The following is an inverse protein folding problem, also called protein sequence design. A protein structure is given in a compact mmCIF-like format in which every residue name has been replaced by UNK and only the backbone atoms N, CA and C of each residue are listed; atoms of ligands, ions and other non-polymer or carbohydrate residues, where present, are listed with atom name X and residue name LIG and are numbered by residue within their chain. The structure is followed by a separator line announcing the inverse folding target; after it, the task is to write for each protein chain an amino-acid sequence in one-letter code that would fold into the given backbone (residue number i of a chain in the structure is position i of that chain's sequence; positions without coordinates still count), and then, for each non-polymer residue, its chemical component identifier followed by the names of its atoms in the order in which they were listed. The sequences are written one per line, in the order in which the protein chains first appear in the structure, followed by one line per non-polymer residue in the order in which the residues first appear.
data_IF_801866881230
#
_entry.id   IF_801866881230
#
_cell.length_a   1.000
_cell.length_b   1.000
_cell.length_c   1.000
_cell.angle_alpha   90.00
_cell.angle_beta   90.00
_cell.angle_gamma   90.00
#
_symmetry.space_group_name_H-M   'P 1'
#
loop_
_entity.id
_entity.type
_entity.pdbx_description
1 polymer ?
#
# COMPACT_ATOMS: atom_id res chain seq x y z
N UNK A 1 -32.89 52.24 18.41
CA UNK A 1 -32.31 50.90 18.98
C UNK A 1 -31.50 50.81 19.22
N UNK A 2 -31.06 50.53 20.89
CA UNK A 2 -28.94 50.61 21.37
C UNK A 2 -29.05 49.25 21.30
N UNK A 3 -28.02 49.19 20.84
CA UNK A 3 -26.91 48.14 21.64
C UNK A 3 -26.70 47.36 22.67
N UNK A 4 -26.49 45.90 22.31
CA UNK A 4 -25.47 44.98 23.72
C UNK A 4 -24.54 44.35 23.11
N UNK A 5 -23.41 44.34 23.23
CA UNK A 5 -22.62 42.97 23.18
C UNK A 5 -22.17 42.73 24.81
N UNK A 6 -21.84 41.57 25.07
CA UNK A 6 -21.29 41.11 26.44
C UNK A 6 -20.13 39.94 25.68
N UNK A 7 -18.75 40.24 26.11
CA UNK A 7 -17.89 39.67 26.40
C UNK A 7 -17.36 39.29 27.81
N UNK A 8 -16.98 37.92 27.69
CA UNK A 8 -16.43 37.10 29.09
C UNK A 8 -15.84 36.60 28.73
N UNK A 9 -14.55 36.87 29.00
CA UNK A 9 -12.98 36.15 29.26
C UNK A 9 -12.54 35.88 30.73
N UNK A 10 -12.00 35.26 31.16
CA UNK A 10 -11.06 34.34 32.59
C UNK A 10 -11.12 32.87 32.94
N UNK A 11 -10.77 31.97 33.03
CA UNK A 11 -9.23 32.10 33.95
C UNK A 11 -8.07 31.30 33.46
N UNK A 12 -6.92 31.43 33.75
CA UNK A 12 -6.07 30.67 33.73
C UNK A 12 -5.81 29.69 35.30
N UNK A 13 -5.17 28.60 35.38
CA UNK A 13 -4.58 28.66 36.47
C UNK A 13 -3.52 27.27 36.44
N UNK A 14 -2.18 27.15 36.65
CA UNK A 14 -1.11 26.28 36.59
C UNK A 14 -0.44 26.85 38.20
N UNK A 15 0.49 26.27 38.64
CA UNK A 15 1.37 25.02 38.22
C UNK A 15 1.07 24.30 40.13
N UNK A 16 1.90 23.04 40.00
CA UNK A 16 2.06 22.76 41.52
C UNK A 16 2.81 21.45 41.17
N UNK A 17 4.56 21.84 41.36
CA UNK A 17 5.76 21.09 41.59
C UNK A 17 5.46 20.48 42.98
N UNK A 18 6.76 19.37 42.21
CA UNK A 18 6.92 18.43 43.57
C UNK A 18 7.68 16.53 42.75
N UNK A 19 8.74 16.11 42.86
CA UNK A 19 10.19 16.40 43.82
C UNK A 19 10.89 15.59 42.86
N UNK A 20 12.31 15.48 43.27
CA UNK A 20 12.99 14.75 42.77
C UNK A 20 13.12 13.49 44.26
N UNK A 21 13.80 12.71 43.77
CA UNK A 21 14.09 11.93 44.90
C UNK A 21 15.25 10.97 43.61
N UNK A 22 16.29 11.83 44.06
CA UNK A 22 17.49 11.07 43.51
C UNK A 22 17.79 10.23 44.50
N UNK A 23 18.16 8.67 44.33
CA UNK A 23 18.56 7.54 44.84
C UNK A 23 19.80 7.52 44.25
N UNK A 24 21.27 7.25 44.40
CA UNK A 24 22.44 7.24 44.50
C UNK A 24 22.40 5.91 44.89
N UNK A 25 22.15 4.13 44.54
CA UNK A 25 23.00 3.36 44.86
C UNK A 25 23.89 2.84 44.31
N UNK A 26 24.91 2.29 45.30
CA UNK A 26 26.24 2.32 45.20
C UNK A 26 27.01 0.94 44.46
N UNK A 27 27.78 1.70 44.23
CA UNK A 27 29.04 0.36 43.34
C UNK A 27 29.61 -0.93 44.15
N UNK A 28 28.95 -1.91 44.13
CA UNK A 28 29.67 -2.93 44.85
C UNK A 28 30.29 -3.85 42.90
N UNK A 29 31.62 -4.03 43.34
CA UNK A 29 32.13 -4.52 42.73
C UNK A 29 32.99 -6.20 43.43
N UNK A 30 32.64 -6.66 42.66
CA UNK A 30 32.93 -8.61 43.02
C UNK A 30 33.05 -9.28 41.77
N UNK A 31 34.43 -9.55 41.60
CA UNK A 31 34.95 -10.79 41.52
C UNK A 31 34.61 -11.49 40.04
N UNK A 32 35.43 -11.68 39.03
CA UNK A 32 35.47 -12.23 38.06
C UNK A 32 34.87 -14.42 38.37
N UNK A 33 34.47 -14.77 37.82
CA UNK A 33 34.37 -16.02 37.78
C UNK A 33 34.30 -16.16 36.10
N UNK A 34 35.03 -16.64 35.63
CA UNK A 34 35.68 -17.39 34.36
C UNK A 34 34.45 -18.66 33.74
N UNK A 35 33.47 -18.05 33.04
CA UNK A 35 32.87 -18.57 32.80
C UNK A 35 33.04 -18.99 30.77
N UNK A 36 33.56 -20.26 30.37
CA UNK A 36 33.31 -20.10 28.80
C UNK A 36 32.67 -20.01 28.19
N UNK A 37 32.01 -19.44 27.92
CA UNK A 37 30.78 -19.38 27.18
C UNK A 37 31.60 -19.64 25.38
N UNK A 38 30.62 -20.76 25.02
CA UNK A 38 31.16 -21.04 23.58
C UNK A 38 31.00 -19.91 22.91
N UNK A 39 31.49 -19.44 21.57
CA UNK A 39 31.50 -18.43 21.09
C UNK A 39 30.24 -18.59 20.34
N UNK A 40 29.42 -17.83 20.46
CA UNK A 40 28.11 -17.59 19.25
C UNK A 40 28.99 -16.24 18.49
N UNK A 41 29.27 -16.53 17.57
CA UNK A 41 29.66 -16.47 16.61
C UNK A 41 28.39 -14.99 16.67
N UNK A 42 28.63 -13.37 16.94
CA UNK A 42 27.61 -12.70 16.04
C UNK A 42 27.04 -13.51 14.74
N UNK A 43 26.09 -13.82 14.73
CA UNK A 43 25.80 -14.32 13.44
C UNK A 43 25.18 -12.84 13.11
N UNK A 44 26.00 -12.66 11.66
CA UNK A 44 25.97 -11.79 10.57
C UNK A 44 25.31 -11.25 10.34
N UNK A 45 24.09 -10.19 10.79
CA UNK A 45 23.06 -9.93 10.82
C UNK A 45 22.55 -9.45 9.50
N UNK A 46 22.47 -10.68 8.62
CA UNK A 46 22.05 -9.84 7.39
C UNK A 46 21.20 -9.22 7.39
N UNK A 47 21.89 -8.01 6.69
CA UNK A 47 21.56 -7.15 6.03
C UNK A 47 20.31 -7.13 5.46
N UNK A 48 18.84 -6.25 6.38
CA UNK A 48 17.75 -6.33 5.87
C UNK A 48 17.54 -5.72 4.96
N UNK A 49 17.58 -6.14 3.56
CA UNK A 49 17.14 -5.25 2.32
C UNK A 49 15.97 -5.20 2.06
N UNK A 50 14.99 -4.05 1.70
CA UNK A 50 14.37 -3.46 1.36
C UNK A 50 13.42 -4.45 0.40
N UNK A 51 14.19 -5.41 -0.53
CA UNK A 51 13.52 -6.52 -1.41
C UNK A 51 13.39 -7.40 -0.01
N UNK A 52 14.39 -8.33 0.62
CA UNK A 52 13.95 -9.07 1.62
C UNK A 52 12.34 -8.99 2.78
N UNK A 53 11.94 -7.57 2.73
CA UNK A 53 11.04 -6.98 3.74
C UNK A 53 9.50 -7.27 2.52
N UNK A 54 9.65 -6.61 1.45
CA UNK A 54 9.12 -6.73 0.22
C UNK A 54 8.35 -7.95 -0.14
N UNK A 55 9.76 -9.02 -0.52
CA UNK A 55 9.09 -10.58 -0.89
C UNK A 55 8.95 -11.46 0.45
N UNK A 56 8.99 -11.06 1.45
CA UNK A 56 8.75 -11.78 3.15
C UNK A 56 7.74 -11.17 3.63
N UNK A 57 6.80 -12.90 3.55
CA UNK A 57 5.47 -13.18 4.37
C UNK A 57 5.41 -12.36 5.66
N UNK A 58 6.41 -12.15 6.55
CA UNK A 58 6.46 -12.22 7.29
C UNK A 58 5.64 -11.08 8.20
N UNK A 59 5.29 -9.85 7.59
CA UNK A 59 5.09 -8.56 7.85
C UNK A 59 3.69 -8.31 6.50
N UNK A 60 2.22 -8.15 6.93
CA UNK A 60 1.68 -7.29 5.90
C UNK A 60 2.38 -5.83 5.17
N UNK A 61 1.88 -5.44 3.69
CA UNK A 61 2.60 -4.47 3.30
C UNK A 61 1.25 -4.20 2.83
N UNK A 62 0.52 -2.88 3.75
CA UNK A 62 -0.37 -2.32 3.47
C UNK A 62 -0.48 -1.09 2.01
N UNK A 63 -1.25 -0.86 0.93
CA UNK A 63 -0.81 0.14 -0.46
C UNK A 63 -2.25 0.40 -0.25
N UNK A 64 -2.73 1.97 -0.47
CA UNK A 64 -3.77 2.30 -0.93
C UNK A 64 -4.57 1.67 -2.18
N UNK A 65 -3.50 1.71 -3.45
CA UNK A 65 -3.82 1.00 -4.49
C UNK A 65 -2.63 0.06 -4.86
N UNK A 66 -2.26 -0.95 -5.09
CA UNK A 66 -1.18 -1.72 -5.41
C UNK A 66 -0.85 -1.94 -6.66
N UNK A 67 -1.52 -1.26 -7.66
CA UNK A 67 -1.36 -1.77 -9.20
C UNK A 67 0.16 -0.91 -9.70
N UNK A 68 -0.29 0.96 -9.66
CA UNK A 68 1.52 1.08 -9.57
C UNK A 68 2.35 1.08 -8.86
N UNK A 69 2.27 0.54 -7.88
CA UNK A 69 3.39 0.67 -7.21
C UNK A 69 3.92 -1.01 -7.25
N UNK A 70 3.44 -1.72 -7.53
CA UNK A 70 3.92 -3.62 -8.06
C UNK A 70 4.32 -3.04 -9.18
N UNK A 71 3.91 -2.33 -9.99
CA UNK A 71 4.59 -2.13 -11.71
C UNK A 71 5.73 -1.36 -11.57
N UNK A 72 5.37 -0.41 -10.81
CA UNK A 72 6.92 0.22 -10.86
C UNK A 72 7.95 -0.51 -9.98
N UNK A 73 7.54 -1.19 -8.90
CA UNK A 73 8.89 -2.36 -8.02
C UNK A 73 9.52 -3.38 -8.77
N UNK A 74 8.19 -3.99 -10.11
CA UNK A 74 8.50 -5.18 -10.77
C UNK A 74 9.31 -4.53 -11.91
N UNK A 75 8.80 -3.61 -12.59
CA UNK A 75 9.92 -2.80 -13.44
C UNK A 75 10.87 -1.81 -13.59
N UNK A 76 11.00 -1.52 -12.76
CA UNK A 76 12.51 -0.81 -12.28
C UNK A 76 13.24 -1.51 -11.60
N UNK A 77 12.93 -2.28 -10.25
CA UNK A 77 13.67 -2.63 -9.34
C UNK A 77 13.96 -4.27 -9.26
N UNK A 78 13.13 -4.86 -10.19
CA UNK A 78 12.82 -6.41 -10.14
C UNK A 78 12.46 -6.82 -8.59
N UNK A 79 11.43 -6.18 -8.27
CA UNK A 79 10.91 -6.80 -6.62
C UNK A 79 9.57 -7.11 -6.66
N UNK A 80 9.44 -8.27 -6.20
CA UNK A 80 8.27 -8.85 -6.05
C UNK A 80 7.54 -8.49 -5.11
N UNK A 81 6.24 -8.30 -4.71
CA UNK A 81 5.43 -8.46 -3.29
C UNK A 81 4.67 -9.65 -3.11
N UNK A 82 4.84 -9.91 -1.72
CA UNK A 82 4.11 -10.57 -0.89
C UNK A 82 3.59 -10.50 0.29
N UNK A 83 2.83 -11.21 0.70
CA UNK A 83 1.65 -10.72 1.94
C UNK A 83 1.25 -9.57 1.82
N UNK A 84 0.87 -9.33 0.67
CA UNK A 84 -0.25 -7.60 0.59
C UNK A 84 -1.18 -7.61 1.27
N UNK A 85 -1.78 -6.28 1.49
CA UNK A 85 -3.56 -5.92 1.54
C UNK A 85 -3.53 -4.36 0.70
N UNK A 86 -4.36 -4.22 -0.43
CA UNK A 86 -4.78 -3.43 -0.91
C UNK A 86 -5.89 -2.70 -0.20
N UNK A 87 -5.75 -1.42 0.55
CA UNK A 87 -6.81 -1.13 1.37
C UNK A 87 -7.72 -0.36 0.66
N UNK A 88 -7.71 0.04 -0.46
CA UNK A 88 -8.83 0.63 -1.79
C UNK A 88 -9.90 -0.58 -1.87
N UNK A 89 -9.25 -1.79 -1.67
CA UNK A 89 -10.49 -3.23 -1.72
C UNK A 89 -10.94 -3.74 -0.33
N UNK A 90 -10.32 -3.10 0.54
CA UNK A 90 -10.52 -3.28 1.90
C UNK A 90 -11.96 -2.36 2.38
N UNK A 91 -11.48 -1.21 1.88
CA UNK A 91 -12.82 -0.11 1.96
C UNK A 91 -13.83 -0.27 1.25
N UNK A 92 -13.87 -0.89 -0.28
CA UNK A 92 -14.26 -1.22 -1.25
C UNK A 92 -15.87 -2.23 -0.38
N UNK A 93 -15.05 -3.49 0.58
CA UNK A 93 -16.06 -4.59 0.57
C UNK A 93 -16.58 -3.97 2.19
N UNK A 94 -16.31 -3.14 3.22
CA UNK A 94 -16.98 -1.84 4.17
C UNK A 94 -18.24 -1.47 3.52
N UNK A 95 -18.42 -1.27 2.57
CA UNK A 95 -19.51 -0.26 2.52
C UNK A 95 -20.94 -1.06 2.00
N UNK A 96 -21.91 -0.23 2.74
CA UNK A 96 -23.09 -0.89 2.62
C UNK A 96 -24.18 -0.40 1.38
N UNK A 97 -23.18 -0.11 0.33
CA UNK A 97 -23.83 0.17 -0.83
C UNK A 97 -23.04 0.16 -2.12
N UNK A 98 -23.06 1.26 -3.20
CA UNK A 98 -22.41 0.72 -4.36
C UNK A 98 -20.86 0.03 -3.98
N UNK A 99 -20.62 -1.07 -4.62
CA UNK A 99 -19.49 -1.39 -4.55
C UNK A 99 -18.56 -1.41 -6.20
N UNK A 100 -19.28 -1.35 -7.08
CA UNK A 100 -18.67 -1.42 -8.69
C UNK A 100 -17.49 -0.49 -8.76
N UNK A 101 -17.42 0.39 -8.25
CA UNK A 101 -16.17 1.36 -7.88
C UNK A 101 -15.02 1.65 -6.84
N UNK A 102 -14.09 1.67 -7.09
CA UNK A 102 -13.14 1.89 -6.40
C UNK A 102 -12.98 3.33 -5.96
N UNK A 103 -12.50 3.69 -4.60
CA UNK A 103 -12.87 5.02 -4.53
C UNK A 103 -11.25 5.33 -4.10
N UNK A 104 -11.16 6.52 -4.32
CA UNK A 104 -9.58 8.11 -4.07
C UNK A 104 -9.42 8.12 -2.88
N UNK A 105 -7.90 7.31 -2.39
CA UNK A 105 -7.29 8.34 -1.26
C UNK A 105 -7.62 9.01 -0.49
N UNK A 106 -8.19 10.39 -0.72
CA UNK A 106 -8.17 11.87 -0.29
C UNK A 106 -9.63 11.42 0.52
N UNK A 107 -10.63 10.83 -0.97
CA UNK A 107 -11.92 11.20 -0.59
C UNK A 107 -12.01 10.14 0.68
N UNK A 108 -11.41 9.06 1.16
CA UNK A 108 -11.71 8.11 2.02
C UNK A 108 -10.85 8.84 3.65
N UNK A 109 -9.37 9.40 3.35
CA UNK A 109 -8.84 10.32 4.13
C UNK A 109 -9.96 11.53 4.71
N UNK A 110 -10.90 11.98 3.95
CA UNK A 110 -11.76 12.89 4.61
C UNK A 110 -13.05 12.77 4.99
N UNK A 111 -13.51 11.85 4.27
CA UNK A 111 -14.92 10.77 4.96
C UNK A 111 -14.77 9.76 6.08
N UNK A 112 -13.66 9.55 5.97
CA UNK A 112 -13.37 8.66 7.39
C UNK A 112 -12.98 8.60 8.72
N UNK A 113 -11.79 9.81 8.08
CA UNK A 113 -11.15 9.82 9.45
C UNK A 113 -11.55 11.65 10.08
N UNK A 114 -11.15 11.78 11.25
CA UNK A 114 -11.26 12.86 12.01
C UNK A 114 -10.09 14.07 11.53
N UNK A 115 -8.97 14.34 10.78
CA UNK A 115 -8.19 15.07 10.16
C UNK A 115 -8.75 16.76 10.57
N UNK A 116 -7.89 17.13 10.75
CA UNK A 116 -7.94 18.89 11.09
C UNK A 116 -8.52 19.65 9.71
N UNK A 117 -9.37 20.50 8.95
CA UNK A 117 -9.66 21.05 8.14
C UNK A 117 -8.28 21.68 7.60
N UNK A 118 -7.55 22.24 8.47
CA UNK A 118 -6.35 23.01 7.64
C UNK A 118 -5.30 22.09 7.01
N UNK A 119 -5.02 20.62 7.82
CA UNK A 119 -4.21 19.69 7.17
C UNK A 119 -4.59 18.66 5.97
N UNK A 120 -6.03 18.77 5.93
CA UNK A 120 -6.54 18.61 4.60
C UNK A 120 -6.60 19.12 3.84
N UNK A 121 -7.05 20.45 3.73
CA UNK A 121 -6.63 21.22 2.74
C UNK A 121 -5.59 21.51 2.19
N UNK A 122 -4.01 21.63 3.01
CA UNK A 122 -2.95 21.76 2.86
C UNK A 122 -2.38 19.97 1.94
N UNK A 123 -2.97 19.58 2.18
CA UNK A 123 -3.09 18.10 1.73
C UNK A 123 -3.12 18.29 0.12
N UNK A 124 -4.63 18.35 0.05
CA UNK A 124 -4.64 18.40 -1.20
C UNK A 124 -4.21 19.48 -2.21
N UNK A 125 -3.88 20.90 -1.59
CA UNK A 125 -3.03 21.32 -1.97
C UNK A 125 -2.14 20.98 -2.86
N UNK A 126 -0.87 20.45 -1.99
CA UNK A 126 0.24 19.64 -2.42
C UNK A 126 0.08 18.57 -3.38
N UNK A 127 -1.22 17.80 -3.03
CA UNK A 127 -1.35 17.03 -4.18
C UNK A 127 -1.70 17.58 -5.84
N UNK A 128 -2.21 18.58 -5.58
CA UNK A 128 -2.71 19.04 -6.82
C UNK A 128 -1.70 20.02 -7.08
N UNK A 129 -0.60 20.54 -6.67
CA UNK A 129 0.81 20.67 -7.23
C UNK A 129 1.30 19.74 -7.55
N UNK A 130 1.64 18.38 -7.09
CA UNK A 130 1.84 17.50 -7.95
C UNK A 130 1.44 17.17 -9.00
N UNK A 131 0.36 16.87 -9.35
CA UNK A 131 -0.53 16.62 -9.80
C UNK A 131 -0.27 17.12 -11.32
N UNK A 132 -0.38 18.61 -11.24
CA UNK A 132 0.12 19.73 -12.73
C UNK A 132 1.32 19.47 -12.85
N UNK A 133 2.26 18.98 -12.33
CA UNK A 133 3.47 18.54 -12.77
C UNK A 133 3.80 17.48 -13.49
N UNK A 134 2.40 16.20 -13.01
CA UNK A 134 2.17 15.31 -13.68
C UNK A 134 3.01 14.54 -15.05
N UNK A 135 2.87 15.48 -15.39
CA UNK A 135 3.77 15.29 -17.14
C UNK A 135 5.33 15.15 -17.80
N UNK A 136 5.99 15.38 -15.72
CA UNK A 136 7.17 16.04 -16.30
C UNK A 136 7.62 14.93 -14.68
N UNK A 137 8.89 14.18 -14.73
CA UNK A 137 9.26 13.49 -13.65
C UNK A 137 10.08 14.25 -12.73
N UNK A 138 9.71 16.52 -13.22
CA UNK A 138 10.75 17.19 -12.16
C UNK A 138 10.56 16.96 -10.77
N UNK A 139 9.08 16.93 -10.21
CA UNK A 139 8.41 17.13 -8.57
C UNK A 139 9.74 15.81 -7.92
N UNK A 140 9.74 14.83 -8.64
CA UNK A 140 10.41 13.53 -8.11
C UNK A 140 11.55 13.67 -8.21
N UNK A 141 12.29 14.40 -9.26
CA UNK A 141 13.88 14.40 -9.91
C UNK A 141 14.47 15.67 -9.12
N UNK A 142 14.53 16.48 -8.76
CA UNK A 142 14.41 17.97 -8.40
C UNK A 142 15.42 17.74 -7.18
N UNK A 143 16.42 18.28 -6.50
CA UNK A 143 17.19 18.20 -5.22
C UNK A 143 17.29 19.73 -5.28
N UNK A 144 16.61 20.36 -3.46
CA UNK A 144 16.17 19.47 -2.30
C UNK A 144 14.88 19.03 -3.43
N UNK A 145 14.10 18.22 -2.77
CA UNK A 145 12.66 18.19 -3.18
C UNK A 145 11.72 19.34 -3.19
N UNK A 146 10.98 19.87 -3.60
CA UNK A 146 9.98 21.07 -2.84
C UNK A 146 9.17 20.51 -1.75
N UNK A 147 8.81 21.56 -0.80
CA UNK A 147 7.80 21.26 0.65
C UNK A 147 6.75 20.61 -0.09
N UNK A 148 5.81 21.16 -0.90
CA UNK A 148 4.31 20.57 -1.90
C UNK A 148 4.76 18.74 -2.10
N UNK A 149 5.85 18.59 -3.02
CA UNK A 149 6.46 17.43 -3.23
C UNK A 149 6.64 16.26 -2.04
N UNK A 150 7.25 17.09 -1.11
CA UNK A 150 7.73 15.96 0.30
C UNK A 150 6.08 15.73 0.92
N UNK A 151 5.32 16.95 1.06
CA UNK A 151 4.10 16.54 1.99
C UNK A 151 3.19 15.73 1.22
N UNK A 152 3.08 15.92 -0.16
CA UNK A 152 2.07 14.95 -1.01
C UNK A 152 2.85 13.77 -0.81
N UNK A 153 3.70 13.32 -0.24
CA UNK A 153 4.62 11.51 -0.22
C UNK A 153 4.53 11.81 0.80
N UNK A 154 4.56 12.32 2.04
CA UNK A 154 4.04 11.80 3.45
C UNK A 154 2.32 11.43 3.48
N UNK A 155 1.77 12.21 2.71
CA UNK A 155 0.28 11.98 3.04
C UNK A 155 -0.18 10.84 2.06
N UNK A 156 0.69 10.66 1.81
CA UNK A 156 0.12 9.13 0.36
C UNK A 156 0.22 7.45 1.67
N UNK A 157 1.14 7.85 2.34
CA UNK A 157 1.04 7.10 3.65
C UNK A 157 0.97 7.32 4.73
N UNK A 158 0.69 8.32 5.35
CA UNK A 158 0.70 8.81 6.98
C UNK A 158 -0.87 8.25 7.36
N UNK A 159 -1.96 8.69 6.42
CA UNK A 159 -3.08 8.10 6.69
C UNK A 159 -3.19 6.50 7.08
N UNK A 160 -2.72 5.62 6.44
CA UNK A 160 -2.54 4.72 5.54
C UNK A 160 -3.15 3.25 6.80
N UNK A 161 -2.37 3.38 7.97
CA UNK A 161 -2.42 2.66 9.35
C UNK A 161 -3.54 2.73 9.84
N UNK A 162 -4.13 4.19 10.11
CA UNK A 162 -5.59 3.93 10.19
C UNK A 162 -6.83 4.01 9.25
N UNK A 163 -6.51 3.65 8.05
CA UNK A 163 -7.71 3.55 7.11
C UNK A 163 -7.45 1.88 7.32
N UNK A 164 -6.45 1.51 7.39
CA UNK A 164 -6.25 0.16 7.30
C UNK A 164 -6.81 -0.53 8.41
N UNK A 165 -6.57 -0.22 10.15
CA UNK A 165 -7.35 -0.32 11.14
C UNK A 165 -9.14 -0.53 11.40
N UNK A 166 -9.45 0.64 10.69
CA UNK A 166 -11.01 0.95 10.53
C UNK A 166 -11.84 0.08 9.41
N UNK A 167 -11.39 -0.02 8.06
CA UNK A 167 -11.80 -1.38 7.42
C UNK A 167 -11.76 -2.26 7.97
N UNK A 168 -10.84 -3.20 8.43
CA UNK A 168 -10.21 -4.32 9.43
C UNK A 168 -11.21 -4.37 10.29
N UNK A 169 -11.36 -3.63 10.71
CA UNK A 169 -12.70 -3.50 11.35
C UNK A 169 -14.18 -3.80 11.35
N UNK A 170 -14.43 -3.11 10.38
CA UNK A 170 -15.61 -3.29 9.55
C UNK A 170 -16.04 -4.35 8.81
N UNK A 171 -14.93 -4.91 8.37
CA UNK A 171 -15.03 -6.15 7.45
C UNK A 171 -15.76 -7.37 8.00
N UNK A 172 -16.44 -7.64 7.52
CA UNK A 172 -16.93 -9.40 7.36
C UNK A 172 -15.45 -10.26 7.74
N UNK A 173 -15.67 -11.23 8.72
CA UNK A 173 -14.51 -11.99 8.63
C UNK A 173 -13.82 -12.59 7.59
N UNK A 174 -14.79 -13.27 7.04
CA UNK A 174 -14.07 -13.85 5.26
C UNK A 174 -13.22 -12.74 4.56
N UNK A 175 -13.61 -11.49 4.75
CA UNK A 175 -13.58 -10.51 3.58
C UNK A 175 -12.11 -10.03 3.60
N UNK A 176 -11.23 -9.89 4.35
CA UNK A 176 -9.82 -9.77 4.51
C UNK A 176 -8.70 -11.03 3.57
N UNK A 177 -9.52 -12.36 4.02
CA UNK A 177 -8.68 -13.29 3.11
C UNK A 177 -8.90 -12.92 2.00
N UNK A 178 -10.29 -12.68 1.44
CA UNK A 178 -10.39 -12.58 -0.07
C UNK A 178 -9.65 -11.46 -0.75
N UNK A 179 -9.51 -9.85 0.04
CA UNK A 179 -9.22 -8.94 -0.25
C UNK A 179 -7.04 -9.50 -0.30
N UNK A 180 -6.90 -9.80 0.57
CA UNK A 180 -5.14 -10.29 0.99
C UNK A 180 -5.45 -11.16 -0.93
N UNK A 181 -6.27 -12.32 -1.38
CA UNK A 181 -6.03 -13.02 -2.15
C UNK A 181 -6.04 -11.97 -3.48
N UNK A 182 -7.03 -11.28 -3.37
CA UNK A 182 -7.11 -9.91 -4.72
C UNK A 182 -5.93 -9.14 -5.16
N UNK A 183 -5.26 -8.69 -3.63
CA UNK A 183 -4.07 -7.87 -3.64
C UNK A 183 -3.02 -8.63 -4.11
N UNK A 184 -2.69 -9.66 -3.99
CA UNK A 184 -1.62 -10.75 -4.62
C UNK A 184 -1.74 -10.89 -5.68
N UNK A 185 -3.08 -11.30 -6.10
CA UNK A 185 -3.85 -11.01 -7.94
C UNK A 185 -3.20 -10.10 -8.73
N UNK A 186 -3.43 -8.88 -8.05
CA UNK A 186 -3.09 -7.43 -8.68
C UNK A 186 -2.02 -7.44 -8.94
N UNK A 187 -1.01 -7.68 -7.40
CA UNK A 187 0.38 -7.74 -7.60
C UNK A 187 1.24 -8.23 -8.42
N UNK A 188 0.27 -9.62 -9.14
CA UNK A 188 1.40 -10.48 -9.74
C UNK A 188 0.69 -9.90 -11.22
N UNK A 189 -0.36 -9.42 -11.46
CA UNK A 189 -0.78 -9.53 -12.94
C UNK A 189 0.13 -8.30 -13.55
N UNK A 190 0.74 -7.26 -12.74
CA UNK A 190 1.50 -6.41 -13.07
C UNK A 190 3.01 -6.78 -14.16
N UNK A 191 3.21 -7.83 -14.24
CA UNK A 191 4.12 -8.94 -14.91
C UNK A 191 3.74 -9.41 -16.66
N UNK A 192 2.04 -9.50 -16.44
CA UNK A 192 1.90 -10.07 -17.91
C UNK A 192 2.07 -9.15 -19.04
N UNK A 193 2.07 -9.40 -20.24
CA UNK A 193 2.42 -8.70 -21.47
C UNK A 193 1.00 -7.81 -21.65
N UNK A 194 1.56 -6.64 -22.04
CA UNK A 194 0.22 -5.45 -22.14
C UNK A 194 0.03 -4.95 -20.77
N UNK A 195 0.33 -5.56 -19.78
CA UNK A 195 -0.81 -5.01 -18.78
C UNK A 195 -0.47 -2.85 -18.42
N UNK A 196 -1.64 -2.66 -18.65
CA UNK A 196 -1.50 -1.20 -18.09
C UNK A 196 -2.23 -0.89 -16.81
N UNK A 197 -1.27 -0.58 -15.96
CA UNK A 197 -2.08 -0.31 -14.62
C UNK A 197 -2.96 1.21 -14.39
N UNK A 198 -2.95 1.56 -15.72
CA UNK A 198 -3.72 3.05 -15.94
C UNK A 198 -5.08 3.00 -16.47
N UNK A 199 -5.32 1.53 -17.21
CA UNK A 199 -6.65 0.91 -18.18
C UNK A 199 -8.01 1.83 -17.17
N UNK A 200 -8.83 1.94 -17.63
CA UNK A 200 -10.34 2.55 -17.28
C UNK A 200 -11.20 0.99 -16.57
N UNK A 201 -10.72 0.02 -16.80
CA UNK A 201 -11.12 -1.31 -16.39
C UNK A 201 -10.47 -1.57 -15.42
N UNK A 202 -9.37 -1.13 -14.87
CA UNK A 202 -8.75 -1.00 -13.10
C UNK A 202 -9.38 -0.55 -12.50
N UNK A 203 -10.57 0.62 -12.68
CA UNK A 203 -11.34 1.24 -11.92
C UNK A 203 -13.13 0.43 -11.39
N UNK A 204 -12.93 -0.91 -11.83
CA UNK A 204 -14.18 -1.61 -11.44
C UNK A 204 -13.72 -1.99 -10.40
N UNK A 205 -14.59 -2.61 -9.37
CA UNK A 205 -14.36 -3.30 -8.03
C UNK A 205 -14.23 -4.85 -8.92
N UNK A 206 -13.36 -5.84 -8.04
CA UNK A 206 -13.22 -7.06 -8.58
C UNK A 206 -14.67 -7.84 -7.76
N UNK A 207 -15.49 -6.92 -7.32
CA UNK A 207 -16.37 -7.33 -6.44
C UNK A 207 -17.70 -6.74 -7.07
N UNK A 208 -17.80 -6.21 -8.23
CA UNK A 208 -19.14 -5.14 -8.95
C UNK A 208 -19.85 -6.44 -8.76
N UNK A 209 -19.88 -8.01 -9.59
CA UNK A 209 -20.90 -8.89 -10.13
C UNK A 209 -20.94 -9.81 -8.97
N UNK A 210 -20.94 -9.54 -7.66
CA UNK A 210 -21.52 -10.20 -6.27
C UNK A 210 -22.32 -9.03 -5.30
N UNK A 211 -23.44 -9.21 -6.31
CA UNK A 211 -24.93 -9.07 -5.73
C UNK A 211 -24.89 -8.81 -4.38
N UNK A 212 -26.01 -7.49 -3.73
CA UNK A 212 -25.89 -7.70 -2.24
C UNK A 212 -26.88 -8.96 -1.77
N UNK A 213 -26.82 -9.85 -2.30
CA UNK A 213 -27.45 -10.97 -1.74
C UNK A 213 -27.12 -12.73 -1.60
N UNK A 214 -25.59 -12.61 -2.95
CA UNK A 214 -25.26 -13.67 -2.91
C UNK A 214 -24.56 -14.45 -1.91
N UNK A 215 -25.21 -15.34 -1.43
CA UNK A 215 -24.20 -16.05 -0.27
C UNK A 215 -22.72 -17.32 -0.82
N UNK A 216 -21.77 -16.29 -1.66
CA UNK A 216 -20.87 -17.08 -2.05
C UNK A 216 -19.65 -17.55 -1.34
N UNK A 217 -19.46 -18.67 -1.56
CA UNK A 217 -17.96 -19.41 -0.45
C UNK A 217 -16.94 -18.83 -1.14
N UNK A 218 -15.60 -19.08 -0.51
CA UNK A 218 -14.43 -19.05 -0.40
C UNK A 218 -14.23 -19.76 -1.98
N UNK A 219 -14.65 -21.14 -2.09
CA UNK A 219 -14.35 -21.97 -3.24
C UNK A 219 -14.74 -21.07 -4.55
N UNK A 220 -16.01 -20.90 -4.63
CA UNK A 220 -16.92 -20.66 -5.67
C UNK A 220 -16.16 -19.84 -6.53
N UNK A 221 -16.10 -18.45 -6.32
CA UNK A 221 -14.98 -17.50 -6.69
C UNK A 221 -13.49 -17.81 -6.87
N UNK A 222 -12.66 -18.34 -5.99
CA UNK A 222 -11.77 -18.88 -6.54
C UNK A 222 -11.67 -19.82 -7.73
N UNK A 223 -12.66 -20.63 -7.66
CA UNK A 223 -12.46 -21.59 -8.79
C UNK A 223 -12.92 -20.52 -10.54
N UNK A 224 -13.95 -19.50 -9.46
CA UNK A 224 -14.70 -18.82 -11.19
C UNK A 224 -13.22 -18.13 -11.85
N UNK A 225 -12.08 -17.37 -11.04
CA UNK A 225 -11.41 -16.10 -11.31
C UNK A 225 -10.17 -17.04 -11.50
N UNK A 226 -10.12 -18.88 -10.80
CA UNK A 226 -9.34 -19.62 -11.81
C UNK A 226 -9.02 -19.82 -13.06
N UNK A 227 -10.37 -20.43 -13.21
CA UNK A 227 -11.67 -20.55 -14.85
C UNK A 227 -10.52 -19.71 -15.54
N UNK A 228 -11.17 -18.09 -15.32
CA UNK A 228 -11.03 -16.82 -16.44
C UNK A 228 -9.19 -16.83 -16.05
N UNK A 229 -8.42 -16.44 -15.51
CA UNK A 229 -6.80 -16.75 -15.87
C UNK A 229 -5.97 -17.37 -16.65
N UNK A 230 -6.73 -19.06 -16.23
CA UNK A 230 -6.06 -20.12 -17.19
C UNK A 230 -6.76 -20.05 -18.46
N UNK A 231 -8.02 -19.52 -18.62
CA UNK A 231 -8.62 -19.62 -19.76
C UNK A 231 -7.62 -17.93 -20.99
N UNK A 232 -7.26 -16.96 -20.07
CA UNK A 232 -7.05 -15.93 -20.60
C UNK A 232 -5.66 -16.50 -20.70
N UNK A 233 -5.03 -16.89 -19.65
CA UNK A 233 -3.39 -17.29 -19.73
C UNK A 233 -3.17 -18.13 -20.81
N UNK A 234 -4.05 -19.25 -21.64
CA UNK A 234 -3.90 -19.75 -22.32
C UNK A 234 -4.28 -19.69 -23.80
N UNK A 235 -4.88 -18.47 -23.88
CA UNK A 235 -5.45 -17.95 -25.36
C UNK A 235 -3.73 -17.35 -25.79
N UNK A 236 -3.45 -16.31 -25.08
CA UNK A 236 -2.21 -15.82 -25.00
C UNK A 236 -0.82 -16.39 -25.22
N UNK A 237 -0.70 -17.79 -24.78
CA UNK A 237 0.19 -18.47 -25.22
C UNK A 237 -0.38 -19.20 -26.12
N UNK A 238 -1.42 -19.43 -26.58
CA UNK A 238 -1.36 -20.03 -28.32
C UNK A 238 -1.63 -18.76 -28.74
N UNK A 239 -1.90 -17.71 -28.71
CA UNK A 239 -1.55 -16.94 -30.21
C UNK A 239 -0.35 -16.22 -30.20
N UNK A 240 0.48 -16.45 -29.24
CA UNK A 240 1.89 -16.23 -28.91
C UNK A 240 2.56 -17.33 -29.84
N UNK A 241 2.39 -18.60 -29.62
CA UNK A 241 3.30 -19.62 -30.19
C UNK A 241 2.58 -19.97 -31.53
N UNK A 242 1.40 -18.89 -32.44
CA UNK A 242 0.83 -19.23 -33.61
C UNK A 242 1.69 -18.26 -34.06
N UNK A 243 2.41 -17.06 -33.72
CA UNK A 243 2.89 -15.85 -34.46
C UNK A 243 4.00 -15.90 -34.53
N UNK A 244 4.48 -17.15 -34.15
CA UNK A 244 6.53 -17.85 -33.38
C UNK A 244 6.31 -18.68 -34.56
N UNK A 245 5.44 -19.47 -35.28
CA UNK A 245 5.50 -20.30 -36.11
C UNK A 245 5.32 -20.15 -37.66
N UNK A 246 6.37 -19.38 -38.29
CA UNK A 246 6.54 -19.06 -39.70
C UNK A 246 7.71 -18.29 -40.19
N UNK A 247 8.92 -19.09 -39.56
CA UNK A 247 10.46 -18.51 -40.18
C UNK A 247 10.86 -19.97 -40.37
N UNK A 248 10.76 -20.44 -41.63
CA UNK A 248 12.02 -21.48 -42.44
C UNK A 248 12.92 -20.56 -42.41
N UNK A 249 14.14 -20.90 -41.81
CA UNK A 249 15.26 -20.53 -41.63
C UNK A 249 15.75 -21.65 -42.61
N UNK A 250 16.09 -21.12 -44.09
CA UNK A 250 16.89 -21.47 -45.01
C UNK A 250 17.92 -21.12 -45.06
N UNK A 251 18.80 -21.64 -44.73
CA UNK A 251 20.52 -21.95 -44.72
C UNK A 251 21.03 -22.07 -45.97
N UNK A 252 21.45 -21.08 -46.98
CA UNK A 252 23.16 -20.95 -47.53
C UNK A 252 22.99 -19.59 -48.17
N UNK A 253 24.68 -19.36 -48.16
CA UNK A 253 25.28 -18.57 -49.37
C UNK A 253 25.57 -16.95 -48.02
N UNK A 254 27.05 -17.58 -47.88
CA UNK A 254 27.83 -16.72 -47.74
C UNK A 254 29.25 -17.10 -48.59
N UNK A 255 29.43 -17.29 -49.54
CA UNK A 255 30.85 -17.15 -50.61
C UNK A 255 31.00 -15.96 -51.34
N UNK A 256 32.06 -14.93 -50.52
CA UNK A 256 32.59 -14.05 -51.56
C UNK A 256 33.69 -13.42 -50.30
#
# INVERSE_FOLDING_TARGET
MTSSATTSASTASSPSSSSSSTRRCTLRSSTSRSSTAPSSRPRAATARTLRSVLEGGRNTKCFWDIRLNAEALWTLCGVGLDNVMDIQLLENVTRSGDRNYVQDLDWCVQRDLDVEPDELRLGLRARRVVARAAGSAAPFTERPMSPETVLDCVNRVFHLPALHALYDHHAEPDWPAWVRWESLRRALRVRSAGYDPRSSETMVSPWSDIGDGGSWTFGDHVDATQYHWKTEAQEDTAASLAAAGDKSFEGEECRQ
#
